data_IF_865178146400
#
_entry.id   IF_865178146400
#
_cell.length_a   1.000
_cell.length_b   1.000
_cell.length_c   1.000
_cell.angle_alpha   90.00
_cell.angle_beta   90.00
_cell.angle_gamma   90.00
#
_symmetry.space_group_name_H-M   'P 1'
#
loop_
_entity.id
_entity.type
_entity.pdbx_description
1 polymer ?
#
# COMPACT_ATOMS: atom_id res chain seq x y z
N UNK A 1 11.77 -6.76 9.72
CA UNK A 1 11.32 -8.15 9.13
C UNK A 1 9.55 -7.80 9.72
N UNK A 2 8.51 -8.24 8.83
CA UNK A 2 7.43 -7.82 8.77
C UNK A 2 7.06 -9.18 10.15
N UNK A 3 6.02 -8.72 10.97
CA UNK A 3 5.80 -9.23 12.30
C UNK A 3 4.44 -9.03 12.30
N UNK A 4 3.74 -10.28 13.38
CA UNK A 4 2.92 -9.88 14.29
C UNK A 4 3.01 -10.09 15.35
N UNK A 5 2.16 -9.15 16.37
CA UNK A 5 2.12 -9.06 17.66
C UNK A 5 1.37 -10.24 18.53
N UNK A 6 1.75 -10.65 19.30
CA UNK A 6 1.96 -12.04 20.20
C UNK A 6 0.84 -11.64 20.71
N UNK A 7 0.77 -10.44 21.48
CA UNK A 7 0.14 -9.48 22.98
C UNK A 7 -1.08 -9.45 22.01
N UNK A 8 -2.43 -10.10 22.61
CA UNK A 8 -4.03 -9.11 21.92
C UNK A 8 -4.18 -8.20 22.72
N UNK A 9 -3.89 -7.66 23.54
CA UNK A 9 -4.30 -6.33 24.27
C UNK A 9 -3.67 -4.78 23.53
N UNK A 10 -2.87 -5.59 22.61
CA UNK A 10 -1.66 -4.46 21.78
C UNK A 10 -2.34 -4.24 20.91
N UNK A 11 -2.83 -2.78 20.46
CA UNK A 11 -3.47 -1.95 19.34
C UNK A 11 -1.72 -1.28 18.23
N UNK A 12 -1.40 -2.24 18.02
CA UNK A 12 -0.37 -1.51 17.24
C UNK A 12 -1.36 -2.47 15.70
N UNK A 13 -1.15 -1.38 14.84
CA UNK A 13 -1.41 -0.99 13.35
C UNK A 13 -2.18 -2.70 13.01
N UNK A 14 -2.95 -2.96 13.79
CA UNK A 14 -3.85 -4.15 13.65
C UNK A 14 -3.02 -5.45 13.83
N UNK A 15 -2.07 -5.10 14.85
CA UNK A 15 -1.31 -6.46 15.13
C UNK A 15 -0.46 -6.44 14.39
N UNK A 16 0.57 -5.68 13.38
CA UNK A 16 1.48 -5.79 12.59
C UNK A 16 2.61 -4.73 12.61
N UNK A 17 3.64 -5.69 12.34
CA UNK A 17 4.88 -4.20 12.83
C UNK A 17 6.24 -4.59 11.84
N UNK A 18 6.87 -3.65 11.65
CA UNK A 18 8.80 -3.86 11.35
C UNK A 18 9.36 -3.71 12.06
N UNK A 19 10.18 -4.78 12.64
CA UNK A 19 11.50 -5.05 13.76
C UNK A 19 11.11 -6.76 14.45
N UNK A 20 12.51 -6.62 15.38
CA UNK A 20 12.27 -7.43 16.09
C UNK A 20 10.75 -8.00 17.25
N UNK A 21 10.77 -6.78 18.26
CA UNK A 21 9.69 -6.58 19.21
C UNK A 21 8.88 -5.37 18.86
N UNK A 22 7.47 -5.47 18.79
CA UNK A 22 6.84 -4.11 18.96
C UNK A 22 6.93 -3.06 19.85
N UNK A 23 6.85 -1.93 19.18
CA UNK A 23 7.38 -1.10 19.91
C UNK A 23 6.44 -0.48 20.91
N UNK A 24 5.06 -1.21 20.87
CA UNK A 24 3.93 -0.45 21.64
C UNK A 24 4.43 -1.06 23.15
N UNK A 25 4.00 -2.69 23.00
CA UNK A 25 4.11 -3.60 24.13
C UNK A 25 5.62 -4.52 24.54
N UNK A 26 6.57 -4.19 23.81
CA UNK A 26 7.65 -4.84 23.94
C UNK A 26 7.88 -6.17 23.68
N UNK A 27 6.76 -6.68 22.95
CA UNK A 27 6.62 -8.26 23.16
C UNK A 27 7.59 -8.85 21.67
N UNK A 28 7.94 -9.66 21.56
CA UNK A 28 8.34 -10.81 20.44
C UNK A 28 7.41 -10.96 19.58
N UNK A 29 7.65 -10.59 17.87
CA UNK A 29 6.49 -10.35 16.65
C UNK A 29 6.35 -12.06 16.36
N UNK A 30 5.31 -12.85 15.71
CA UNK A 30 5.69 -14.01 14.94
C UNK A 30 6.10 -13.06 13.95
N UNK A 31 6.97 -14.06 12.88
CA UNK A 31 7.46 -14.03 12.15
C UNK A 31 6.71 -13.82 10.60
N UNK A 32 6.42 -12.95 9.76
CA UNK A 32 5.37 -12.99 8.63
C UNK A 32 6.47 -13.10 7.50
N UNK A 33 7.11 -12.24 7.19
CA UNK A 33 8.23 -12.34 5.82
C UNK A 33 9.44 -11.49 6.26
N UNK A 34 10.44 -11.68 5.29
CA UNK A 34 11.69 -11.05 5.59
C UNK A 34 11.76 -9.40 5.09
N UNK A 35 12.13 -8.27 5.16
CA UNK A 35 12.21 -7.44 4.02
C UNK A 35 12.55 -7.42 3.07
N UNK A 36 13.07 -8.43 2.56
CA UNK A 36 13.56 -8.37 1.16
C UNK A 36 12.12 -8.78 0.40
N UNK A 37 11.10 -9.93 1.39
CA UNK A 37 9.86 -10.32 0.63
C UNK A 37 8.71 -9.12 1.11
N UNK A 38 8.81 -8.25 2.09
CA UNK A 38 8.09 -7.58 2.18
C UNK A 38 8.20 -6.04 0.93
N UNK A 39 9.37 -6.03 0.87
CA UNK A 39 9.55 -4.50 -0.34
C UNK A 39 10.00 -5.30 -1.48
N UNK A 40 9.92 -6.40 -1.92
CA UNK A 40 9.01 -7.20 -3.25
C UNK A 40 8.09 -6.72 -3.74
N UNK A 41 7.10 -7.75 -2.51
CA UNK A 41 5.64 -7.80 -2.21
C UNK A 41 5.22 -6.01 -2.56
N UNK A 42 5.50 -5.24 -2.12
CA UNK A 42 5.15 -3.69 -1.99
C UNK A 42 5.29 -3.03 -3.41
N UNK A 43 6.40 -3.33 -4.32
CA UNK A 43 6.69 -2.92 -5.19
C UNK A 43 5.57 -3.85 -6.37
N UNK A 44 5.29 -4.97 -5.97
CA UNK A 44 4.38 -5.86 -7.33
C UNK A 44 2.75 -5.12 -6.65
N UNK A 45 2.55 -4.77 -5.55
CA UNK A 45 1.19 -3.66 -4.98
C UNK A 45 1.18 -2.76 -5.12
N UNK A 46 2.33 -2.15 -5.46
CA UNK A 46 2.43 -0.78 -6.43
C UNK A 46 1.79 -0.53 -8.00
N UNK A 47 2.77 -1.38 -8.49
CA UNK A 47 2.76 -2.03 -9.81
C UNK A 47 0.96 -2.39 -9.89
N UNK A 48 0.28 -3.57 -9.36
CA UNK A 48 -0.81 -4.16 -9.74
C UNK A 48 -1.63 -2.65 -9.28
N UNK A 49 -1.63 -1.97 -8.11
CA UNK A 49 -3.03 -1.62 -7.64
C UNK A 49 -2.60 -0.05 -8.33
N UNK A 50 -1.18 0.41 -8.45
CA UNK A 50 -1.81 1.91 -9.17
C UNK A 50 -1.36 2.24 -10.74
N UNK A 51 -1.04 0.94 -11.71
CA UNK A 51 -0.51 1.13 -13.21
C UNK A 51 -1.21 0.14 -13.84
N UNK A 52 -1.18 -0.85 -13.36
CA UNK A 52 -1.23 -2.52 -14.13
C UNK A 52 -1.77 -3.50 -13.70
N UNK A 53 -3.41 -3.42 -13.08
CA UNK A 53 -3.48 -4.51 -12.73
C UNK A 53 -3.65 -5.58 -13.68
N UNK A 54 -3.40 -5.39 -15.05
CA UNK A 54 -3.87 -6.39 -16.27
C UNK A 54 -2.24 -7.47 -15.96
N UNK A 55 -1.05 -7.23 -15.31
CA UNK A 55 -0.05 -7.51 -15.57
C UNK A 55 -0.27 -8.90 -14.68
N UNK A 56 -0.82 -8.71 -13.59
CA UNK A 56 -1.48 -9.96 -12.84
C UNK A 56 -2.69 -10.52 -13.00
N UNK A 57 -3.42 -10.16 -14.23
CA UNK A 57 -4.90 -10.90 -14.33
C UNK A 57 -5.72 -10.97 -13.58
N UNK A 58 -6.11 -10.05 -12.69
CA UNK A 58 -6.86 -9.45 -11.76
C UNK A 58 -7.72 -8.26 -12.09
N UNK A 59 -8.66 -8.28 -11.53
CA UNK A 59 -9.80 -7.53 -12.30
C UNK A 59 -9.46 -6.61 -10.85
N UNK A 60 -10.43 -4.92 -11.10
CA UNK A 60 -10.24 -3.85 -10.77
C UNK A 60 -11.30 -3.53 -10.91
N UNK A 61 -12.05 -2.69 -9.55
CA UNK A 61 -12.89 -2.05 -9.90
C UNK A 61 -13.01 -0.48 -9.88
N UNK A 62 -14.00 -0.06 -10.45
CA UNK A 62 -14.16 1.77 -10.63
C UNK A 62 -13.22 2.41 -9.14
N UNK A 63 -13.34 2.11 -7.97
CA UNK A 63 -12.54 2.62 -7.01
C UNK A 63 -11.37 1.86 -6.35
N UNK A 64 -10.84 1.32 -7.43
CA UNK A 64 -9.37 0.30 -7.32
C UNK A 64 -9.50 -0.65 -6.61
N UNK A 65 -10.51 -1.11 -6.12
CA UNK A 65 -10.09 -2.53 -5.33
C UNK A 65 -10.02 -3.63 -6.28
N UNK A 66 -9.34 -4.34 -5.47
CA UNK A 66 -8.83 -5.96 -6.14
C UNK A 66 -8.61 -7.12 -4.97
N UNK A 67 -9.56 -8.13 -5.31
CA UNK A 67 -9.80 -8.94 -4.48
C UNK A 67 -8.26 -9.73 -4.32
N UNK A 68 -7.96 -9.68 -2.86
CA UNK A 68 -6.57 -10.10 -2.58
C UNK A 68 -6.19 -11.45 -2.27
N UNK A 69 -6.96 -12.15 -2.32
CA UNK A 69 -7.36 -13.88 -2.48
C UNK A 69 -6.98 -13.68 -3.93
N UNK A 70 -7.03 -13.61 -4.89
CA UNK A 70 -7.71 -13.56 -6.13
C UNK A 70 -5.58 -13.18 -6.58
N UNK A 71 -5.19 -11.88 -6.57
CA UNK A 71 -3.98 -11.34 -6.26
C UNK A 71 -2.70 -12.47 -6.17
N UNK A 72 -2.84 -13.15 -4.54
CA UNK A 72 -2.52 -14.00 -4.31
C UNK A 72 -2.34 -15.37 -4.99
N UNK A 73 -3.24 -15.62 -5.59
CA UNK A 73 -3.09 -17.03 -6.51
C UNK A 73 -2.75 -16.72 -7.65
N UNK A 74 -2.30 -15.44 -8.41
CA UNK A 74 -1.69 -15.09 -9.60
C UNK A 74 -0.49 -14.30 -9.40
N UNK A 75 -0.15 -13.97 -8.55
CA UNK A 75 1.57 -14.43 -8.19
C UNK A 75 1.86 -15.14 -8.05
N UNK A 76 1.37 -16.49 -7.26
CA UNK A 76 2.33 -17.28 -6.46
C UNK A 76 1.96 -18.26 -7.86
N UNK A 77 0.91 -17.91 -9.02
CA UNK A 77 0.87 -19.25 -10.48
C UNK A 77 1.90 -18.48 -11.63
N UNK A 78 2.38 -16.60 -11.48
CA UNK A 78 3.26 -16.47 -12.30
C UNK A 78 4.82 -16.53 -11.55
N UNK A 79 4.87 -16.45 -10.20
CA UNK A 79 6.40 -16.39 -9.41
C UNK A 79 6.37 -17.64 -8.52
N UNK A 80 6.83 -18.51 -9.10
CA UNK A 80 6.62 -19.95 -8.27
C UNK A 80 7.33 -20.08 -6.59
N UNK A 81 8.32 -18.51 -6.65
CA UNK A 81 8.86 -18.33 -4.87
C UNK A 81 7.79 -17.91 -3.90
N UNK A 82 7.22 -17.70 -4.59
CA UNK A 82 5.64 -16.98 -3.44
C UNK A 82 4.60 -17.99 -3.37
N UNK A 83 4.79 -19.14 -3.48
CA UNK A 83 4.02 -20.28 -2.98
C UNK A 83 3.38 -19.88 -1.72
N UNK A 84 4.17 -19.54 -1.08
CA UNK A 84 3.42 -19.21 0.25
C UNK A 84 2.46 -18.35 0.48
N UNK A 85 2.56 -17.19 0.00
CA UNK A 85 1.52 -16.08 -0.70
C UNK A 85 0.22 -16.31 -0.25
N UNK A 86 -0.57 -15.23 0.29
CA UNK A 86 -1.74 -15.53 0.86
C UNK A 86 -2.78 -14.41 0.86
N UNK A 87 -3.79 -13.75 0.47
CA UNK A 87 -4.38 -12.73 0.51
C UNK A 87 -3.89 -11.87 1.78
N UNK A 88 -3.87 -12.66 3.05
CA UNK A 88 -4.03 -11.82 4.55
C UNK A 88 -2.18 -11.32 4.38
N UNK A 89 -1.61 -11.75 3.96
CA UNK A 89 -0.19 -10.82 3.46
C UNK A 89 -0.19 -9.65 3.11
N UNK A 90 -1.17 -9.14 1.95
CA UNK A 90 -1.33 -7.87 1.85
C UNK A 90 -1.78 -7.20 2.81
N UNK A 91 -2.67 -7.53 3.73
CA UNK A 91 -3.46 -6.62 4.62
C UNK A 91 -2.00 -6.55 6.22
N UNK A 92 -1.13 -7.76 6.15
CA UNK A 92 0.17 -7.13 7.13
C UNK A 92 0.98 -6.46 6.53
N UNK A 93 1.40 -6.20 5.01
CA UNK A 93 2.02 -5.10 4.17
C UNK A 93 1.23 -3.62 4.51
N UNK A 94 -0.13 -3.72 4.31
CA UNK A 94 -1.00 -2.58 4.20
C UNK A 94 -1.08 -1.43 6.06
N UNK A 95 -1.02 -2.68 6.92
CA UNK A 95 -1.79 -2.23 8.18
C UNK A 95 -0.24 -1.95 8.69
N UNK A 96 0.96 -2.65 8.64
CA UNK A 96 2.58 -1.62 8.47
C UNK A 96 2.77 -0.77 7.99
N UNK A 97 2.14 -0.11 6.77
CA UNK A 97 2.78 0.71 6.23
C UNK A 97 1.81 2.09 7.05
N UNK A 98 3.49 2.71 7.78
CA UNK A 98 3.07 4.61 8.15
C UNK A 98 2.58 5.11 6.87
N UNK A 99 3.00 5.32 6.14
CA UNK A 99 2.18 5.98 5.05
C UNK A 99 1.00 5.99 4.55
N UNK A 100 0.44 4.61 5.08
CA UNK A 100 -1.11 4.62 4.39
C UNK A 100 -1.35 4.27 3.18
N UNK A 101 -0.51 3.69 2.22
CA UNK A 101 -0.45 3.86 0.99
C UNK A 101 -1.73 2.54 0.38
N UNK A 102 -1.72 2.03 1.11
CA UNK A 102 -3.35 0.75 0.56
C UNK A 102 -4.17 0.78 1.95
N UNK A 103 -5.57 0.64 1.54
CA UNK A 103 -6.87 0.48 2.22
C UNK A 103 -7.04 -1.21 2.07
N UNK A 104 -7.61 -1.56 3.48
CA UNK A 104 -7.96 -3.19 3.28
C UNK A 104 -9.25 -2.98 3.68
N UNK A 105 -10.38 -4.11 3.21
CA UNK A 105 -11.56 -4.26 3.41
C UNK A 105 -12.38 -5.78 3.25
N UNK A 106 -12.55 -6.31 4.28
CA UNK A 106 -12.72 -7.83 4.00
C UNK A 106 -10.97 -8.54 3.44
N UNK A 107 -11.99 -8.90 2.19
CA UNK A 107 -10.90 -9.86 1.07
C UNK A 107 -10.30 -8.42 0.00
N UNK A 108 -11.02 -7.47 0.09
CA UNK A 108 -10.22 -6.14 -1.06
C UNK A 108 -9.24 -5.64 -0.33
N UNK A 109 -8.54 -5.29 -1.13
CA UNK A 109 -7.08 -4.25 -1.40
C UNK A 109 -7.36 -3.43 -2.44
N UNK A 110 -6.83 -1.91 -1.89
CA UNK A 110 -6.68 -1.04 -2.83
C UNK A 110 -5.36 -0.16 -2.45
N UNK A 111 -4.82 0.97 -3.47
CA UNK A 111 -4.03 1.81 -3.28
C UNK A 111 -4.99 2.65 -2.63
N UNK A 112 -4.41 4.17 -1.96
CA UNK A 112 -4.89 4.97 -1.69
C UNK A 112 -4.78 6.38 -2.58
N UNK A 113 -3.16 6.58 -3.23
CA UNK A 113 -2.78 7.68 -3.91
C UNK A 113 -1.82 6.84 -4.36
N UNK A 114 -1.39 7.79 -5.86
CA UNK A 114 -0.31 7.28 -6.82
C UNK A 114 -1.08 6.70 -8.11
N UNK A 115 -2.69 6.45 -8.30
CA UNK A 115 -2.61 5.39 -9.41
C UNK A 115 -2.36 6.38 -10.75
N UNK A 116 -1.85 6.19 -12.45
CA UNK A 116 -1.65 6.69 -13.32
C UNK A 116 -3.21 6.09 -14.78
N UNK A 117 -3.99 5.37 -13.86
CA UNK A 117 -5.02 4.81 -14.22
C UNK A 117 -6.50 5.34 -13.88
N UNK A 118 -7.51 5.62 -14.30
CA UNK A 118 -8.25 5.86 -14.33
C UNK A 118 -9.11 5.66 -13.49
N UNK A 119 -9.75 6.19 -12.12
CA UNK A 119 -10.63 5.47 -11.05
C UNK A 119 -11.26 6.86 -10.54
N UNK A 120 -12.82 6.43 -10.12
CA UNK A 120 -13.35 7.17 -9.19
C UNK A 120 -13.05 6.77 -7.77
N UNK A 121 -11.95 7.55 -7.32
CA UNK A 121 -11.72 6.84 -5.69
C UNK A 121 -13.05 7.33 -4.47
N UNK A 122 -13.19 7.11 -3.66
CA UNK A 122 -14.32 7.52 -2.89
C UNK A 122 -13.29 7.87 -1.15
N UNK A 123 -12.30 8.49 -1.22
CA UNK A 123 -11.35 8.61 -0.39
C UNK A 123 -12.09 10.11 0.58
N UNK A 124 -12.23 9.99 1.87
CA UNK A 124 -12.25 11.12 2.76
C UNK A 124 -11.89 12.39 2.20
N UNK A 125 -12.92 13.60 1.69
CA UNK A 125 -12.58 14.56 1.58
C UNK A 125 -12.75 16.19 2.55
N UNK A 126 -13.55 15.37 4.28
CA UNK A 126 -13.12 15.93 5.02
C UNK A 126 -11.99 16.14 6.28
N UNK A 127 -11.79 17.16 7.54
CA UNK A 127 -10.89 17.65 7.79
C UNK A 127 -9.48 17.91 7.06
N UNK A 128 -9.53 18.29 5.86
CA UNK A 128 -8.24 18.68 5.14
C UNK A 128 -7.84 19.83 5.76
N UNK A 129 -6.51 19.82 6.26
CA UNK A 129 -6.12 20.92 6.96
C UNK A 129 -6.17 22.37 6.06
N UNK A 130 -6.26 23.84 6.57
CA UNK A 130 -5.82 24.63 5.53
C UNK A 130 -4.84 24.94 4.90
N UNK A 131 -3.59 24.29 4.78
CA UNK A 131 -2.11 24.32 4.35
C UNK A 131 -1.69 22.79 4.77
N UNK A 132 -1.41 22.80 2.87
CA UNK A 132 -0.19 21.40 2.64
C UNK A 132 1.04 21.90 1.80
N UNK A 133 1.21 21.02 1.89
CA UNK A 133 3.58 20.91 1.38
C UNK A 133 3.34 20.46 -0.06
N UNK A 134 4.19 20.98 -0.81
CA UNK A 134 4.02 20.29 -2.16
C UNK A 134 6.01 20.36 -2.29
N UNK A 135 6.68 19.50 -2.11
CA UNK A 135 8.05 19.38 -2.24
C UNK A 135 8.76 19.51 -3.41
N UNK A 136 9.86 20.32 -3.76
CA UNK A 136 10.32 20.52 -5.10
C UNK A 136 11.35 21.58 -5.02
N UNK A 137 12.24 20.85 -6.37
CA UNK A 137 13.39 21.27 -6.27
C UNK A 137 13.62 22.64 -6.53
N UNK A 138 14.76 23.40 -6.08
CA UNK A 138 14.52 24.85 -5.94
C UNK A 138 14.24 25.62 -7.35
N UNK A 139 15.53 24.92 -8.52
CA UNK A 139 15.06 25.01 -10.11
C UNK A 139 13.45 24.73 -10.49
N UNK A 140 12.74 24.21 -10.01
CA UNK A 140 11.64 24.32 -10.21
C UNK A 140 10.77 24.96 -9.87
N UNK A 141 11.12 26.28 -8.86
CA UNK A 141 10.20 26.85 -7.85
C UNK A 141 9.34 27.84 -8.95
N UNK A 142 9.81 28.62 -9.79
CA UNK A 142 9.67 29.48 -11.09
C UNK A 142 8.88 29.17 -11.49
N UNK A 143 9.19 27.76 -12.41
CA UNK A 143 7.88 27.15 -12.86
C UNK A 143 6.63 26.60 -12.25
N UNK A 144 6.42 26.37 -11.03
CA UNK A 144 5.33 25.90 -10.39
C UNK A 144 4.93 27.64 -10.25
N UNK A 145 5.20 28.50 -9.24
CA UNK A 145 4.82 29.35 -9.56
C UNK A 145 3.92 30.50 -10.86
N UNK A 146 4.93 29.70 -11.85
CA UNK A 146 4.09 30.53 -13.19
C UNK A 146 2.37 29.85 -13.44
N UNK A 147 3.02 28.50 -13.52
CA UNK A 147 2.22 27.13 -14.35
C UNK A 147 1.07 26.48 -13.34
N UNK A 148 1.46 26.70 -11.92
CA UNK A 148 1.13 25.79 -10.78
C UNK A 148 1.63 24.45 -10.48
N UNK A 149 1.27 23.74 -9.94
CA UNK A 149 1.13 22.14 -9.82
C UNK A 149 0.62 21.76 -11.04
N UNK A 150 1.38 20.31 -11.43
CA UNK A 150 0.54 19.47 -12.47
C UNK A 150 0.71 18.01 -12.13
N UNK A 151 0.03 17.10 -12.73
CA UNK A 151 -0.34 16.00 -12.26
C UNK A 151 1.14 14.95 -12.80
N UNK A 152 1.84 15.38 -13.74
CA UNK A 152 2.66 14.57 -14.38
C UNK A 152 2.29 13.50 -15.24
N UNK A 153 2.44 12.42 -14.68
CA UNK A 153 2.13 10.61 -14.83
C UNK A 153 1.04 10.68 -14.06
N UNK A 154 0.48 11.10 -12.92
CA UNK A 154 -0.28 10.64 -12.43
C UNK A 154 -1.78 11.26 -12.36
N UNK A 155 -2.48 10.99 -12.18
CA UNK A 155 -4.06 11.50 -11.92
C UNK A 155 -4.59 12.72 -11.40
N UNK A 156 -3.97 12.72 -10.19
CA UNK A 156 -4.01 13.55 -9.26
C UNK A 156 -2.89 14.09 -8.49
N UNK A 157 -2.94 15.17 -7.93
CA UNK A 157 -2.00 16.03 -7.50
C UNK A 157 -1.96 15.55 -5.83
#
# INVERSE_FOLDING_TARGET
MLRQCRERSCKINNGFFTGPNCHICNEEGKFIMSDREANSLGRMLALVLRHAPEKFNVEMDINGWVNSRELSESISKQRRHYHWLRGWHFSAIANSDDKGRYQVEGEMIRATYGHSIELELDLPTDQIPEALYWPCEEEQVETIKELGITTGDRKHI
#
